data_IF_801483355359
#
_entry.id   IF_801483355359
#
_cell.length_a   1.000
_cell.length_b   1.000
_cell.length_c   1.000
_cell.angle_alpha   90.00
_cell.angle_beta   90.00
_cell.angle_gamma   90.00
#
_symmetry.space_group_name_H-M   'P 1'
#
loop_
_entity.id
_entity.type
_entity.pdbx_description
1 polymer ?
#
# COMPACT_ATOMS: atom_id res chain seq x y z
N UNK A 1 -5.26 -16.94 -9.02
CA UNK A 1 -4.77 -16.86 -8.20
C UNK A 1 -3.35 -17.18 -7.84
N UNK A 2 -2.71 -16.61 -7.39
CA UNK A 2 -1.12 -17.44 -7.89
C UNK A 2 -0.37 -17.14 -6.21
N UNK A 3 0.47 -18.47 -5.66
CA UNK A 3 1.23 -18.45 -4.75
C UNK A 3 2.04 -17.39 -4.82
N UNK A 4 2.20 -16.88 -3.58
CA UNK A 4 3.36 -15.80 -3.75
C UNK A 4 4.71 -16.44 -2.74
N UNK A 5 5.85 -16.15 -3.34
CA UNK A 5 6.98 -16.38 -3.01
C UNK A 5 7.42 -15.85 -1.62
N UNK A 6 8.18 -16.14 -0.71
CA UNK A 6 8.67 -15.31 0.58
C UNK A 6 9.46 -14.64 -0.12
N UNK A 7 10.04 -14.16 -0.77
CA UNK A 7 10.93 -13.18 -1.24
C UNK A 7 9.84 -11.87 -2.43
N UNK A 8 8.68 -12.88 -3.21
CA UNK A 8 7.82 -11.85 -3.61
C UNK A 8 6.48 -10.69 -2.53
N UNK A 9 6.64 -11.56 -1.20
CA UNK A 9 5.65 -11.60 -0.21
C UNK A 9 6.71 -10.29 0.82
N UNK A 10 7.60 -10.86 0.93
CA UNK A 10 8.82 -9.84 1.55
C UNK A 10 8.44 -8.40 0.86
N UNK A 11 8.90 -8.44 -0.60
CA UNK A 11 9.09 -7.48 -1.39
C UNK A 11 7.81 -6.76 -1.39
N UNK A 12 6.62 -7.23 -1.41
CA UNK A 12 5.38 -6.36 -1.39
C UNK A 12 4.69 -6.21 0.00
N UNK A 13 5.53 -6.76 0.81
CA UNK A 13 4.87 -5.60 2.07
C UNK A 13 6.16 -4.85 2.70
N UNK A 14 7.28 -4.72 1.94
CA UNK A 14 8.12 -4.09 1.88
C UNK A 14 7.65 -2.43 0.89
N UNK A 15 7.12 -3.04 -0.56
CA UNK A 15 6.20 -1.77 -0.74
C UNK A 15 5.45 -1.29 0.01
N UNK A 16 4.28 -2.05 0.04
CA UNK A 16 2.89 -1.38 1.09
C UNK A 16 3.43 -0.60 2.10
N UNK A 17 4.79 -0.93 3.14
CA UNK A 17 5.59 -0.22 4.05
C UNK A 17 5.60 1.29 3.50
N UNK A 18 6.43 1.22 2.92
CA UNK A 18 7.01 2.27 1.80
C UNK A 18 5.62 3.28 1.18
N UNK A 19 4.68 2.74 0.87
CA UNK A 19 3.36 3.40 -0.23
C UNK A 19 2.70 4.34 1.58
N UNK A 20 2.53 3.34 2.77
CA UNK A 20 1.63 4.13 3.77
C UNK A 20 2.93 5.20 4.23
N UNK A 21 4.09 4.71 4.94
CA UNK A 21 4.75 6.05 4.92
C UNK A 21 4.85 6.92 4.09
N UNK A 22 4.94 7.11 2.85
CA UNK A 22 4.80 8.44 1.77
C UNK A 22 3.54 9.06 1.99
N UNK A 23 2.44 7.93 1.84
CA UNK A 23 0.79 8.50 2.09
C UNK A 23 1.11 9.45 3.69
N UNK A 24 1.33 9.18 4.71
CA UNK A 24 1.07 9.52 6.00
C UNK A 24 1.94 10.89 5.81
N UNK A 25 2.91 11.10 5.46
CA UNK A 25 4.56 12.11 5.56
C UNK A 25 3.63 13.12 4.49
N UNK A 26 3.00 12.78 3.24
CA UNK A 26 2.24 13.69 1.64
C UNK A 26 1.24 14.12 2.77
N UNK A 27 0.22 13.52 3.85
CA UNK A 27 -0.78 13.99 3.93
C UNK A 27 -0.34 15.19 5.07
N UNK A 28 0.37 14.77 5.75
CA UNK A 28 1.41 15.48 6.66
C UNK A 28 1.37 16.73 6.45
N UNK A 29 2.31 16.95 5.32
CA UNK A 29 2.73 18.05 4.43
C UNK A 29 1.86 18.90 3.83
N UNK A 30 0.37 18.36 3.38
CA UNK A 30 -0.47 18.27 2.84
C UNK A 30 -1.28 19.95 3.41
N UNK A 31 -1.63 19.61 4.41
CA UNK A 31 -2.16 20.87 5.51
C UNK A 31 -1.11 21.92 5.82
N UNK A 32 0.15 22.16 5.42
CA UNK A 32 1.13 23.57 5.04
C UNK A 32 0.76 23.94 3.49
N UNK A 33 0.52 23.40 2.69
CA UNK A 33 0.21 23.97 1.84
C UNK A 33 -0.51 25.14 1.19
N UNK A 34 -0.46 26.22 1.01
CA UNK A 34 -1.59 27.63 1.31
C UNK A 34 -2.04 27.85 0.12
N UNK A 35 -1.91 27.47 -1.14
CA UNK A 35 -2.34 27.65 -2.69
C UNK A 35 -3.64 26.47 -2.59
N UNK A 36 -4.20 27.16 -2.83
CA UNK A 36 -5.72 26.28 -3.40
C UNK A 36 -5.62 25.37 -4.62
N UNK A 37 -4.95 25.51 -5.74
CA UNK A 37 -4.41 24.92 -6.50
C UNK A 37 -3.88 23.76 -6.65
N UNK A 38 -2.76 24.02 -5.77
CA UNK A 38 -1.72 23.16 -5.49
C UNK A 38 -2.00 21.93 -3.88
N UNK A 39 -3.23 22.36 -3.23
CA UNK A 39 -4.04 21.33 -2.42
C UNK A 39 -4.92 20.25 -2.98
N UNK A 40 -5.65 20.93 -3.94
CA UNK A 40 -6.77 20.06 -4.82
C UNK A 40 -5.47 19.28 -5.13
N UNK A 41 -4.84 19.36 -6.08
CA UNK A 41 -3.83 18.61 -6.60
C UNK A 41 -3.02 17.57 -5.52
N UNK A 42 -3.19 17.77 -4.33
CA UNK A 42 -2.04 16.97 -3.30
C UNK A 42 -3.25 15.94 -2.74
N UNK A 43 -4.61 16.84 -2.40
CA UNK A 43 -5.65 15.89 -2.41
C UNK A 43 -6.12 14.48 -3.49
N UNK A 44 -6.30 14.90 -4.94
CA UNK A 44 -6.85 13.73 -5.83
C UNK A 44 -5.12 13.08 -5.53
N UNK A 45 -3.81 13.42 -5.08
CA UNK A 45 -2.49 12.70 -4.98
C UNK A 45 -2.59 11.13 -4.00
N UNK A 46 -3.41 12.32 -2.69
CA UNK A 46 -3.69 11.19 -1.69
C UNK A 46 -4.51 10.25 -1.85
N UNK A 47 -5.63 10.50 -2.98
CA UNK A 47 -6.38 9.55 -2.81
C UNK A 47 -6.19 8.70 -3.77
N UNK A 48 -5.38 9.06 -4.85
CA UNK A 48 -4.76 7.87 -5.50
C UNK A 48 -3.63 6.85 -5.05
N UNK A 49 -3.05 7.72 -3.99
CA UNK A 49 -1.77 6.75 -2.86
C UNK A 49 -2.65 5.42 -2.06
N UNK A 50 -3.74 6.33 -1.23
CA UNK A 50 -5.04 5.80 -1.08
C UNK A 50 -5.44 3.76 -1.73
N UNK A 51 -5.50 4.54 -3.25
CA UNK A 51 -6.59 3.47 -3.91
C UNK A 51 -5.05 2.33 -4.12
N UNK A 52 -3.69 2.94 -4.04
CA UNK A 52 -2.91 1.73 -4.40
C UNK A 52 -2.11 0.97 -3.12
N UNK A 53 -2.11 1.63 -1.93
CA UNK A 53 -2.44 1.27 -0.98
C UNK A 53 -3.31 -0.19 -0.96
N UNK A 54 -4.38 -0.10 -0.66
CA UNK A 54 -5.81 -0.75 -0.67
C UNK A 54 -5.42 -2.08 -1.83
N UNK A 55 -5.23 -1.76 -2.95
CA UNK A 55 -4.91 -2.73 -4.14
C UNK A 55 -4.24 -3.39 -3.84
N UNK A 56 -2.53 -3.00 -3.09
CA UNK A 56 -1.93 -3.52 -2.67
C UNK A 56 -2.25 -5.35 -1.72
N UNK A 57 -2.88 -4.23 -0.59
CA UNK A 57 -2.85 -5.14 0.23
C UNK A 57 -4.12 -5.75 0.04
N UNK A 58 -5.27 -5.76 -0.65
CA UNK A 58 -6.42 -6.72 -1.37
C UNK A 58 -5.22 -8.00 -2.56
N UNK A 59 -4.41 -7.57 -3.04
CA UNK A 59 -3.46 -8.57 -3.81
C UNK A 59 -2.53 -9.73 -3.17
N UNK A 60 -1.79 -8.64 -1.85
CA UNK A 60 -0.83 -9.35 -0.70
C UNK A 60 -2.64 -10.75 -0.19
N UNK A 61 -3.48 -10.28 -0.02
CA UNK A 61 -4.40 -10.82 0.81
C UNK A 61 -5.18 -12.18 0.44
N UNK A 62 -5.37 -11.95 -1.21
CA UNK A 62 -5.91 -12.98 -1.89
C UNK A 62 -5.10 -13.66 -2.57
N UNK A 63 -3.52 -13.27 -2.16
CA UNK A 63 -1.96 -14.36 -2.97
C UNK A 63 -1.58 -14.92 -1.72
N UNK A 64 -2.01 -14.70 -0.58
CA UNK A 64 -1.07 -15.18 0.89
C UNK A 64 -1.76 -16.53 1.52
N UNK A 65 -2.10 -17.49 0.23
CA UNK A 65 -2.20 -18.85 0.40
C UNK A 65 -1.25 -19.67 0.83
N UNK A 66 0.07 -19.46 0.86
CA UNK A 66 0.89 -20.48 1.57
C UNK A 66 1.14 -20.37 2.74
N UNK A 67 0.82 -21.12 3.47
CA UNK A 67 0.84 -21.82 4.70
C UNK A 67 -0.12 -22.56 5.35
N UNK A 68 -1.38 -22.23 5.54
CA UNK A 68 -2.49 -22.54 5.59
C UNK A 68 -2.47 -24.32 5.71
N UNK A 69 -1.52 -25.05 4.90
CA UNK A 69 -1.41 -26.59 4.77
C UNK A 69 -0.36 -27.70 4.75
N UNK A 70 0.43 -26.90 5.55
CA UNK A 70 1.50 -27.12 5.82
C UNK A 70 1.68 -27.38 7.26
N UNK A 71 0.65 -28.17 8.19
CA UNK A 71 0.40 -28.33 9.60
C UNK A 71 -0.78 -29.43 9.79
N UNK A 72 -0.12 -30.69 9.44
CA UNK A 72 -0.68 -32.03 9.57
C UNK A 72 0.02 -33.10 9.01
N UNK A 73 0.85 -33.55 9.38
CA UNK A 73 1.93 -34.77 9.32
C UNK A 73 1.41 -35.15 10.37
#
# INVERSE_FOLDING_TARGET
>A
MRNLTEAEMLSLTGLLKSEQDGYIMSKALQTLISDEELKKQGEAALLATEGRIKGIQQFITENRLINAQEEVQ
#
